data_IF_197062320539
#
_entry.id   IF_197062320539
#
_cell.length_a   1.000
_cell.length_b   1.000
_cell.length_c   1.000
_cell.angle_alpha   90.00
_cell.angle_beta   90.00
_cell.angle_gamma   90.00
#
_symmetry.space_group_name_H-M   'P 1'
#
loop_
_entity.id
_entity.type
_entity.pdbx_description
1 polymer ?
#
# COMPACT_ATOMS: atom_id res chain seq x y z
N UNK A 1 39.79 66.21 9.66
CA UNK A 1 40.02 65.42 8.72
C UNK A 1 39.69 64.35 8.79
N UNK A 2 39.16 63.33 7.86
CA UNK A 2 39.27 61.98 8.31
C UNK A 2 37.96 61.34 9.15
N UNK A 3 36.63 61.43 8.03
CA UNK A 3 36.07 60.45 8.25
C UNK A 3 36.59 58.61 8.54
N UNK A 4 35.24 57.91 9.23
CA UNK A 4 35.30 56.56 9.29
C UNK A 4 33.78 56.07 9.35
N UNK A 5 33.24 56.00 8.38
CA UNK A 5 32.03 55.23 8.65
C UNK A 5 32.10 53.70 8.74
N UNK A 6 31.05 52.84 9.53
CA UNK A 6 30.84 51.70 9.48
C UNK A 6 29.97 51.19 8.26
N UNK A 7 30.48 50.06 7.63
CA UNK A 7 29.31 49.59 7.02
C UNK A 7 28.71 48.08 7.65
N UNK A 8 27.06 48.53 7.57
CA UNK A 8 26.68 47.36 7.76
C UNK A 8 26.60 46.16 7.57
N UNK A 9 25.98 44.95 7.88
CA UNK A 9 25.52 43.85 7.78
C UNK A 9 25.52 43.50 6.14
N UNK A 10 25.24 43.06 5.68
CA UNK A 10 24.67 42.81 4.20
C UNK A 10 23.66 41.28 4.20
N UNK A 11 23.04 41.32 4.77
CA UNK A 11 21.77 40.16 4.85
C UNK A 11 21.52 39.72 3.56
N UNK A 12 22.21 38.16 2.60
CA UNK A 12 21.87 37.90 1.43
C UNK A 12 20.57 37.02 1.86
N UNK A 13 19.46 37.38 1.79
CA UNK A 13 18.40 36.21 1.35
C UNK A 13 18.40 35.60 0.02
N UNK A 14 17.86 34.32 0.53
CA UNK A 14 17.67 33.26 0.03
C UNK A 14 17.09 33.84 -1.77
N UNK A 15 16.25 34.66 -2.09
CA UNK A 15 14.99 35.25 -2.84
C UNK A 15 15.84 35.73 -4.24
N UNK A 16 17.40 36.02 -4.18
CA UNK A 16 17.73 36.33 -5.65
C UNK A 16 18.51 35.36 -6.69
N UNK A 17 18.63 34.28 -5.87
CA UNK A 17 19.06 33.19 -6.46
C UNK A 17 17.99 32.20 -7.40
N UNK A 18 16.91 32.48 -7.25
CA UNK A 18 15.49 32.04 -7.46
C UNK A 18 14.57 32.76 -8.75
N UNK A 19 15.50 34.16 -8.73
CA UNK A 19 14.69 35.33 -9.67
C UNK A 19 15.38 34.93 -10.99
N UNK A 20 16.85 35.12 -11.20
CA UNK A 20 17.19 34.47 -12.44
C UNK A 20 17.20 33.91 -13.11
N UNK A 21 16.91 32.44 -12.35
CA UNK A 21 16.63 31.21 -12.96
C UNK A 21 15.42 31.27 -13.45
N UNK A 22 14.35 31.95 -13.08
CA UNK A 22 12.76 31.67 -13.59
C UNK A 22 12.85 32.66 -15.06
N UNK A 23 13.66 33.45 -15.22
CA UNK A 23 12.75 34.09 -16.65
C UNK A 23 13.20 33.39 -17.80
N UNK A 24 14.48 32.10 -17.85
CA UNK A 24 14.76 31.78 -18.73
C UNK A 24 13.47 30.78 -19.42
N UNK A 25 12.59 30.58 -18.81
CA UNK A 25 11.99 29.14 -18.86
C UNK A 25 10.65 29.58 -19.20
N UNK A 26 9.66 30.77 -18.92
CA UNK A 26 8.38 30.88 -19.33
C UNK A 26 8.14 32.31 -19.31
N UNK A 27 8.08 32.93 -20.55
CA UNK A 27 8.51 34.42 -21.08
C UNK A 27 6.46 35.14 -20.78
N UNK A 28 5.65 34.13 -20.78
CA UNK A 28 4.31 35.05 -19.97
C UNK A 28 3.89 34.82 -19.20
N UNK A 29 4.53 34.99 -18.29
CA UNK A 29 4.00 34.95 -17.06
C UNK A 29 3.83 36.44 -15.51
N UNK A 30 2.59 36.26 -15.22
CA UNK A 30 2.08 37.32 -14.65
C UNK A 30 1.78 37.02 -12.95
N UNK A 31 2.22 37.97 -12.13
CA UNK A 31 1.69 37.69 -10.61
C UNK A 31 0.98 38.99 -9.95
N UNK A 32 0.28 38.89 -8.80
CA UNK A 32 0.27 40.14 -8.44
C UNK A 32 0.22 39.57 -7.12
N UNK A 33 0.35 40.60 -5.66
CA UNK A 33 0.40 40.64 -4.36
C UNK A 33 -0.44 41.27 -3.93
N UNK A 34 -1.56 41.03 -2.75
CA UNK A 34 -2.57 41.57 -2.22
C UNK A 34 -1.46 41.26 -0.59
N UNK A 35 -2.12 41.71 0.58
CA UNK A 35 -2.21 42.11 1.93
C UNK A 35 -2.38 40.62 2.66
N UNK A 36 -3.06 39.99 1.97
CA UNK A 36 -3.65 38.38 2.32
C UNK A 36 -3.05 37.05 1.89
N UNK A 37 -1.74 37.61 1.00
CA UNK A 37 -1.50 36.20 0.27
C UNK A 37 -1.14 36.61 -1.52
N UNK A 38 -0.06 35.58 -1.64
CA UNK A 38 0.70 35.68 -3.19
C UNK A 38 -0.15 35.04 -3.83
N UNK A 39 -1.23 35.21 -5.06
CA UNK A 39 -2.13 35.12 -6.02
C UNK A 39 -1.50 34.36 -7.45
N UNK A 40 -1.48 33.48 -8.07
CA UNK A 40 -0.96 32.97 -9.29
C UNK A 40 -1.82 32.75 -9.82
N UNK A 41 -1.53 33.43 -11.39
CA UNK A 41 -2.29 32.87 -12.39
C UNK A 41 -1.55 32.14 -13.44
N UNK A 42 -2.15 31.19 -14.24
CA UNK A 42 -2.20 30.38 -14.50
C UNK A 42 -2.71 30.42 -16.31
N UNK A 43 -2.11 31.01 -17.31
CA UNK A 43 -3.16 30.88 -18.72
C UNK A 43 -2.67 29.66 -19.39
N UNK A 44 -3.56 28.89 -19.89
CA UNK A 44 -3.25 27.68 -20.62
C UNK A 44 -4.27 27.59 -21.70
N UNK A 45 -4.41 29.02 -22.56
CA UNK A 45 -5.14 28.72 -23.65
C UNK A 45 -6.23 28.72 -23.48
N UNK A 46 -7.89 27.83 -24.26
CA UNK A 46 -8.95 27.98 -24.57
C UNK A 46 -9.64 27.78 -23.02
N UNK A 47 -9.53 27.12 -21.77
CA UNK A 47 -9.54 26.81 -20.67
C UNK A 47 -9.24 27.51 -19.39
N UNK A 48 -9.25 29.13 -19.07
CA UNK A 48 -8.60 29.76 -18.13
C UNK A 48 -9.06 29.05 -16.81
N UNK A 49 -8.60 28.03 -15.82
CA UNK A 49 -8.92 27.43 -14.44
C UNK A 49 -8.13 28.38 -12.99
N UNK A 50 -9.15 28.78 -12.51
CA UNK A 50 -8.21 29.73 -11.50
C UNK A 50 -8.06 28.58 -10.39
N UNK A 51 -6.66 28.66 -9.95
CA UNK A 51 -5.93 27.76 -8.75
C UNK A 51 -6.15 28.95 -7.34
N UNK A 52 -6.74 29.23 -6.61
CA UNK A 52 -6.44 30.11 -5.38
C UNK A 52 -5.33 29.38 -4.43
N UNK A 53 -4.31 29.51 -4.07
CA UNK A 53 -4.08 28.74 -3.07
C UNK A 53 -3.91 29.33 -1.97
N UNK A 54 -4.67 29.21 -0.84
CA UNK A 54 -4.16 30.28 0.58
C UNK A 54 -3.75 29.65 1.61
N UNK A 55 -2.00 29.65 2.35
CA UNK A 55 -1.51 28.81 3.10
C UNK A 55 0.06 29.21 3.22
N UNK A 56 0.33 29.68 3.91
CA UNK A 56 1.56 29.84 4.97
C UNK A 56 2.80 29.21 4.03
N UNK A 57 3.90 30.14 3.71
CA UNK A 57 4.77 29.75 2.59
C UNK A 57 5.56 28.49 2.34
N UNK A 58 5.58 27.58 3.74
CA UNK A 58 5.88 26.30 3.37
C UNK A 58 5.08 25.08 2.73
N UNK A 59 3.64 25.74 2.38
CA UNK A 59 2.89 24.48 1.77
C UNK A 59 3.09 24.53 0.15
N UNK A 60 3.27 25.95 -0.32
CA UNK A 60 3.75 26.28 -1.68
C UNK A 60 4.61 25.62 -2.39
N UNK A 61 5.94 25.43 -1.30
CA UNK A 61 6.80 24.32 -2.11
C UNK A 61 6.64 23.33 -2.42
N UNK A 62 5.66 22.36 -1.77
CA UNK A 62 5.29 21.06 -2.03
C UNK A 62 3.97 21.11 -3.45
N UNK A 63 2.90 22.53 -3.58
CA UNK A 63 2.35 22.53 -4.69
C UNK A 63 3.34 22.68 -6.24
N UNK A 64 4.49 23.55 -5.74
CA UNK A 64 5.45 23.39 -7.06
C UNK A 64 6.05 22.12 -7.49
N UNK A 65 6.48 21.29 -6.76
CA UNK A 65 7.08 19.95 -6.64
C UNK A 65 6.28 19.12 -7.53
N UNK A 66 4.99 19.39 -6.92
CA UNK A 66 3.76 18.34 -7.78
C UNK A 66 4.17 18.75 -9.27
N UNK A 67 3.84 20.14 -9.27
CA UNK A 67 3.96 20.48 -11.12
C UNK A 67 4.72 19.66 -11.72
N UNK A 68 5.99 19.85 -11.24
CA UNK A 68 7.34 19.66 -11.75
C UNK A 68 7.15 18.00 -12.18
N UNK A 69 6.21 17.45 -12.19
CA UNK A 69 6.23 15.88 -11.88
C UNK A 69 5.51 15.44 -13.02
N UNK A 70 4.29 16.60 -13.67
CA UNK A 70 3.12 16.40 -14.42
C UNK A 70 3.53 17.12 -16.11
N UNK A 71 4.33 17.43 -16.21
CA UNK A 71 4.71 17.87 -17.39
C UNK A 71 5.70 18.04 -18.47
N UNK A 72 6.36 16.93 -17.97
CA UNK A 72 7.34 16.05 -18.88
C UNK A 72 7.72 15.25 -19.53
N UNK A 73 7.07 14.98 -20.98
CA UNK A 73 7.30 13.98 -21.84
C UNK A 73 8.40 13.47 -21.66
N UNK A 74 8.64 11.85 -21.73
CA UNK A 74 9.58 11.00 -22.46
C UNK A 74 10.51 10.86 -23.72
N UNK A 75 10.91 11.75 -24.17
CA UNK A 75 12.43 12.03 -25.55
C UNK A 75 13.38 13.11 -25.93
N UNK A 76 14.21 13.45 -25.81
CA UNK A 76 14.93 13.88 -27.07
C UNK A 76 16.25 13.64 -26.24
N UNK A 77 17.41 12.39 -26.89
CA UNK A 77 18.46 13.02 -27.43
C UNK A 77 18.56 12.53 -28.76
N UNK A 78 18.99 13.46 -29.89
CA UNK A 78 19.27 13.00 -31.25
C UNK A 78 20.87 13.55 -31.41
N UNK A 79 21.51 12.71 -32.05
CA UNK A 79 22.89 13.11 -32.86
C UNK A 79 22.85 12.08 -33.99
N UNK A 80 22.55 12.98 -34.78
CA UNK A 80 22.98 12.69 -36.73
C UNK A 80 24.50 12.64 -37.03
N UNK A 81 24.61 12.63 -38.32
CA UNK A 81 24.15 11.86 -39.66
C UNK A 81 24.78 11.18 -40.43
N UNK A 82 24.23 10.24 -41.07
CA UNK A 82 25.36 9.20 -42.59
C UNK A 82 25.16 8.35 -43.23
N UNK A 83 24.35 8.82 -44.02
CA UNK A 83 24.78 8.22 -45.56
C UNK A 83 23.99 6.62 -45.85
N UNK A 84 23.41 7.00 -47.16
CA UNK A 84 22.94 5.94 -48.36
C UNK A 84 22.10 4.66 -48.03
N UNK A 85 21.07 5.24 -49.30
CA UNK A 85 19.98 4.01 -49.64
C UNK A 85 20.49 2.96 -50.03
N UNK A 86 19.87 1.82 -49.71
CA UNK A 86 19.69 0.86 -51.19
C UNK A 86 18.42 0.19 -50.41
N UNK A 87 17.50 -0.12 -52.03
CA UNK A 87 16.66 -0.53 -52.13
C UNK A 87 16.42 -2.40 -51.78
N UNK A 88 15.42 -2.84 -51.21
CA UNK A 88 15.24 -3.94 -51.83
C UNK A 88 13.58 -4.25 -50.48
N UNK A 89 12.89 -4.86 -51.41
CA UNK A 89 11.19 -5.49 -51.48
C UNK A 89 10.54 -5.90 -50.24
N UNK A 90 9.40 -5.42 -49.95
CA UNK A 90 8.45 -5.67 -49.32
C UNK A 90 8.08 -7.26 -49.64
N UNK A 91 7.74 -7.89 -48.98
CA UNK A 91 6.93 -9.32 -49.10
C UNK A 91 5.63 -9.03 -48.70
N UNK A 92 4.56 -9.14 -49.48
CA UNK A 92 3.57 -9.51 -49.51
C UNK A 92 2.69 -10.43 -48.29
N UNK A 93 2.03 -10.42 -47.65
CA UNK A 93 1.37 -11.18 -46.83
C UNK A 93 -0.32 -11.54 -46.84
N UNK A 94 -0.72 -12.76 -47.36
CA UNK A 94 -1.63 -12.89 -48.20
C UNK A 94 -2.97 -12.67 -46.55
N UNK A 95 -3.98 -12.95 -47.69
CA UNK A 95 -5.59 -12.70 -46.63
C UNK A 95 -5.74 -13.21 -45.84
N UNK A 96 -6.26 -13.07 -44.43
CA UNK A 96 -6.83 -13.72 -43.30
C UNK A 96 -7.94 -14.85 -43.45
N UNK A 97 -8.14 -16.33 -43.05
CA UNK A 97 -8.65 -17.11 -43.44
C UNK A 97 -9.70 -16.79 -42.38
N UNK A 98 -11.08 -16.58 -42.97
CA UNK A 98 -12.75 -16.66 -41.97
C UNK A 98 -12.35 -17.93 -41.02
N UNK A 99 -12.89 -17.55 -39.54
CA UNK A 99 -13.07 -18.46 -38.73
C UNK A 99 -14.35 -17.79 -38.37
N UNK A 100 -15.05 -18.48 -38.13
CA UNK A 100 -16.94 -18.63 -38.23
C UNK A 100 -16.88 -18.47 -36.41
N UNK A 101 -17.71 -18.11 -36.31
CA UNK A 101 -18.16 -17.11 -34.38
C UNK A 101 -18.07 -18.98 -33.53
N UNK A 102 -17.32 -18.45 -32.87
CA UNK A 102 -17.27 -19.35 -31.14
C UNK A 102 -18.53 -19.73 -30.58
N UNK A 103 -18.69 -20.59 -30.20
CA UNK A 103 -20.05 -20.71 -29.05
C UNK A 103 -19.88 -20.18 -27.74
N UNK A 104 -20.73 -19.93 -27.21
CA UNK A 104 -20.57 -19.19 -25.83
C UNK A 104 -20.15 -19.98 -24.66
N UNK A 105 -19.31 -19.53 -24.00
CA UNK A 105 -18.63 -19.98 -23.09
C UNK A 105 -19.55 -20.73 -21.58
N UNK A 106 -19.39 -21.92 -21.72
CA UNK A 106 -19.98 -22.80 -20.55
C UNK A 106 -19.57 -22.61 -19.30
N UNK A 107 -19.74 -22.03 -18.59
CA UNK A 107 -19.61 -21.81 -17.08
C UNK A 107 -18.66 -22.95 -16.69
N UNK A 108 -17.50 -23.14 -16.79
CA UNK A 108 -16.76 -24.60 -16.80
C UNK A 108 -16.50 -24.39 -15.19
N UNK A 109 -16.67 -25.62 -14.31
CA UNK A 109 -16.33 -26.00 -13.14
C UNK A 109 -15.19 -25.57 -12.42
N UNK A 110 -14.68 -25.07 -11.36
CA UNK A 110 -14.06 -24.69 -10.53
C UNK A 110 -12.84 -25.67 -10.88
N UNK A 111 -11.80 -25.28 -11.09
CA UNK A 111 -10.48 -26.40 -10.77
C UNK A 111 -10.42 -27.09 -9.72
N UNK A 112 -9.76 -28.51 -10.05
CA UNK A 112 -9.81 -29.39 -8.67
C UNK A 112 -8.70 -29.25 -8.02
N UNK A 113 -9.16 -29.20 -6.37
CA UNK A 113 -8.11 -28.79 -5.52
C UNK A 113 -6.70 -29.69 -5.71
N UNK A 114 -5.45 -28.88 -5.74
CA UNK A 114 -4.66 -29.86 -5.28
C UNK A 114 -4.71 -30.69 -3.55
N UNK A 115 -4.67 -31.90 -3.25
CA UNK A 115 -5.48 -31.87 -2.23
C UNK A 115 -3.93 -32.31 -1.47
N UNK A 116 -3.93 -31.82 -0.56
CA UNK A 116 -2.94 -31.50 1.12
C UNK A 116 -2.74 -33.67 0.81
N UNK A 117 -1.31 -34.03 1.24
CA UNK A 117 -1.58 -35.12 2.04
C UNK A 117 -1.89 -35.40 3.09
N UNK A 118 -3.60 -36.01 3.17
CA UNK A 118 -3.63 -36.41 4.84
C UNK A 118 -2.22 -36.98 6.17
N UNK A 119 -2.37 -35.78 6.45
CA UNK A 119 -1.15 -36.05 7.99
C UNK A 119 -2.00 -37.29 8.47
N UNK A 120 -1.65 -39.11 8.27
CA UNK A 120 -2.09 -39.59 9.22
C UNK A 120 -1.45 -39.19 10.92
N UNK A 121 -1.97 -39.99 11.63
CA UNK A 121 -1.85 -39.89 13.06
C UNK A 121 -0.64 -40.69 13.71
N UNK A 122 0.39 -39.99 13.37
CA UNK A 122 1.80 -40.02 14.40
C UNK A 122 1.53 -40.00 16.05
N UNK A 123 2.61 -41.19 16.52
CA UNK A 123 1.76 -40.91 18.19
C UNK A 123 1.95 -39.25 18.33
N UNK A 124 1.05 -39.29 19.63
CA UNK A 124 0.78 -37.69 19.73
C UNK A 124 1.91 -37.22 20.41
N UNK A 125 2.62 -36.49 20.24
CA UNK A 125 3.83 -35.76 21.39
C UNK A 125 3.27 -34.88 22.02
N UNK A 126 3.34 -34.63 23.63
CA UNK A 126 3.08 -34.14 24.58
C UNK A 126 3.27 -32.73 24.32
N UNK A 127 3.95 -32.08 23.16
CA UNK A 127 4.41 -30.98 22.41
C UNK A 127 3.88 -30.53 21.71
N UNK A 128 2.26 -30.67 21.39
CA UNK A 128 1.62 -30.17 20.08
C UNK A 128 2.24 -28.80 19.47
N UNK A 129 2.54 -28.74 18.46
CA UNK A 129 2.51 -27.27 17.92
C UNK A 129 1.78 -26.74 17.86
N UNK A 130 1.37 -25.20 18.55
CA UNK A 130 0.63 -24.78 18.15
C UNK A 130 -0.33 -24.67 17.21
N UNK A 131 -1.42 -24.88 16.70
CA UNK A 131 -2.20 -25.35 15.60
C UNK A 131 -2.12 -24.20 14.38
N UNK A 132 -1.79 -24.63 13.13
CA UNK A 132 -2.39 -23.86 11.89
C UNK A 132 -3.36 -23.34 12.10
N UNK A 133 -4.00 -22.23 11.63
CA UNK A 133 -5.44 -22.51 11.05
C UNK A 133 -5.74 -22.77 10.20
N UNK A 134 -6.20 -23.63 9.39
CA UNK A 134 -6.82 -24.16 8.35
C UNK A 134 -7.18 -23.24 7.84
N UNK A 135 -7.74 -23.90 6.11
CA UNK A 135 -8.86 -23.56 5.22
C UNK A 135 -9.90 -22.62 5.32
N UNK A 136 -10.46 -23.52 6.40
CA UNK A 136 -11.58 -23.53 6.82
C UNK A 136 -12.08 -22.20 8.01
N UNK A 137 -11.29 -21.32 8.41
CA UNK A 137 -10.81 -20.69 8.81
C UNK A 137 -10.89 -19.16 7.91
N UNK A 138 -10.53 -19.20 6.55
CA UNK A 138 -10.43 -18.20 5.79
C UNK A 138 -11.74 -18.06 4.86
N UNK A 139 -12.39 -19.52 4.80
CA UNK A 139 -13.40 -18.65 4.23
C UNK A 139 -15.00 -18.40 4.64
N UNK A 140 -14.62 -17.53 5.17
CA UNK A 140 -15.49 -16.15 5.96
C UNK A 140 -15.65 -15.08 5.03
N UNK A 141 -17.19 -14.24 5.56
CA UNK A 141 -17.51 -12.91 4.65
C UNK A 141 -15.93 -12.07 5.16
N UNK A 142 -15.31 -10.82 4.31
CA UNK A 142 -14.83 -10.09 4.03
C UNK A 142 -14.53 -9.68 5.93
N UNK A 143 -15.87 -8.99 6.21
CA UNK A 143 -15.87 -8.16 7.21
C UNK A 143 -15.56 -9.17 8.42
N UNK A 144 -16.22 -10.51 8.43
CA UNK A 144 -15.40 -11.31 9.39
C UNK A 144 -14.49 -11.53 9.65
N UNK A 145 -13.58 -11.65 8.61
CA UNK A 145 -12.54 -12.22 8.44
C UNK A 145 -11.75 -11.46 9.11
N UNK A 146 -12.02 -9.91 8.53
CA UNK A 146 -11.24 -9.09 9.03
C UNK A 146 -10.95 -8.96 10.59
N UNK A 147 -12.19 -8.67 11.19
CA UNK A 147 -12.57 -8.83 13.14
C UNK A 147 -11.75 -10.31 13.09
N UNK A 148 -11.86 -11.13 12.74
CA UNK A 148 -11.29 -12.69 13.01
C UNK A 148 -9.90 -12.54 13.35
N UNK A 149 -9.26 -11.82 12.30
CA UNK A 149 -7.49 -12.17 12.37
C UNK A 149 -7.24 -11.20 13.17
N UNK A 150 -7.90 -10.21 13.81
CA UNK A 150 -7.54 -9.43 14.92
C UNK A 150 -7.18 -10.57 16.17
N UNK A 151 -6.14 -10.55 17.05
CA UNK A 151 -5.51 -11.41 17.95
C UNK A 151 -4.51 -12.90 17.40
N UNK A 152 -4.93 -13.21 16.51
CA UNK A 152 -4.18 -14.18 15.50
C UNK A 152 -2.75 -13.72 15.36
N UNK A 153 -2.27 -15.07 15.66
CA UNK A 153 -0.62 -14.72 15.22
C UNK A 153 -0.46 -15.03 13.81
N UNK A 154 0.42 -13.83 13.16
CA UNK A 154 1.43 -14.14 11.97
C UNK A 154 2.64 -14.84 11.78
N UNK A 155 2.77 -15.72 11.45
CA UNK A 155 4.26 -16.34 11.97
C UNK A 155 5.46 -16.80 10.86
N UNK A 156 6.16 -16.17 10.41
CA UNK A 156 7.16 -16.13 9.02
C UNK A 156 8.57 -17.02 9.79
N UNK A 157 8.53 -18.01 8.86
CA UNK A 157 9.92 -19.22 8.98
C UNK A 157 10.89 -18.83 7.96
N UNK A 158 12.04 -17.93 8.49
CA UNK A 158 13.30 -17.48 7.41
C UNK A 158 13.83 -18.75 7.00
N UNK A 159 14.32 -19.01 5.94
CA UNK A 159 15.60 -19.80 5.13
C UNK A 159 16.81 -20.72 6.17
N UNK A 160 16.59 -19.78 7.24
CA UNK A 160 17.87 -20.06 8.42
C UNK A 160 17.07 -20.96 9.35
N UNK A 161 15.59 -21.28 9.30
CA UNK A 161 15.07 -22.01 10.57
C UNK A 161 14.28 -20.93 11.16
N UNK A 162 14.78 -19.83 11.68
CA UNK A 162 14.22 -18.47 12.39
C UNK A 162 12.85 -18.38 12.54
N UNK A 163 12.18 -17.83 13.23
CA UNK A 163 10.91 -17.73 13.27
C UNK A 163 10.76 -16.48 13.49
N UNK A 164 9.76 -15.83 13.45
CA UNK A 164 9.16 -14.09 13.62
C UNK A 164 7.75 -14.65 13.60
N UNK A 165 7.36 -13.77 14.82
CA UNK A 165 6.02 -14.02 15.43
C UNK A 165 5.40 -12.35 15.45
N UNK A 166 4.43 -12.46 15.17
CA UNK A 166 3.07 -11.02 15.32
C UNK A 166 1.89 -11.36 15.63
N UNK A 167 1.13 -10.58 16.41
CA UNK A 167 -0.04 -10.90 16.68
C UNK A 167 -0.20 -9.63 15.51
N UNK A 168 -1.78 -10.10 15.03
CA UNK A 168 -2.52 -9.13 14.27
C UNK A 168 -3.14 -7.94 14.99
N UNK A 169 -3.02 -6.95 14.86
CA UNK A 169 -3.63 -5.80 15.95
C UNK A 169 -4.46 -4.66 14.78
N UNK A 170 -4.59 -4.81 13.82
CA UNK A 170 -5.03 -3.75 12.46
C UNK A 170 -5.03 -4.46 11.25
N UNK A 171 -6.33 -4.62 11.31
CA UNK A 171 -6.69 -4.90 9.47
C UNK A 171 -7.67 -4.15 8.85
N UNK A 172 -7.82 -4.03 7.46
CA UNK A 172 -8.87 -3.64 6.91
C UNK A 172 -9.34 -4.30 5.79
N UNK A 173 -10.87 -4.08 5.62
CA UNK A 173 -11.48 -5.01 4.64
C UNK A 173 -11.73 -4.18 3.05
N UNK A 174 -11.34 -4.87 2.49
CA UNK A 174 -11.57 -4.59 0.84
C UNK A 174 -12.55 -5.55 0.33
N UNK A 175 -14.40 -5.22 0.05
CA UNK A 175 -15.46 -5.56 -0.12
C UNK A 175 -15.33 -6.22 -1.65
N UNK A 176 -14.40 -6.08 -2.40
CA UNK A 176 -14.53 -6.21 -3.87
C UNK A 176 -15.96 -5.76 -4.25
N UNK A 177 -16.35 -5.90 -5.46
CA UNK A 177 -17.47 -5.36 -6.28
C UNK A 177 -17.88 -4.07 -6.11
N UNK A 178 -18.83 -3.37 -5.53
CA UNK A 178 -18.67 -2.17 -5.52
C UNK A 178 -17.68 -1.07 -4.82
N UNK A 179 -17.10 -1.55 -3.52
CA UNK A 179 -15.97 -0.99 -2.80
C UNK A 179 -15.19 -0.66 -3.76
N UNK A 180 -15.24 0.81 -4.22
CA UNK A 180 -14.68 1.87 -4.78
C UNK A 180 -13.03 2.06 -4.57
N UNK A 181 -12.82 1.95 -3.56
CA UNK A 181 -11.61 1.75 -2.59
C UNK A 181 -10.93 0.54 -2.98
N UNK A 182 -11.64 -1.02 -3.48
CA UNK A 182 -10.68 -2.23 -3.85
C UNK A 182 -10.36 -1.99 -5.23
N UNK A 183 -9.15 -2.85 -5.40
CA UNK A 183 -8.89 -3.13 -6.60
C UNK A 183 -9.22 -4.13 -7.80
N UNK A 184 -10.53 -5.05 -7.21
CA UNK A 184 -11.33 -5.45 -7.69
C UNK A 184 -12.50 -4.56 -8.00
N UNK A 185 -12.22 -3.49 -7.19
CA UNK A 185 -13.67 -2.54 -7.87
C UNK A 185 -14.32 -3.03 -9.77
N UNK A 186 -15.65 -3.16 -9.42
CA UNK A 186 -16.58 -3.42 -10.55
C UNK A 186 -16.43 -4.48 -11.02
N UNK A 187 -15.43 -5.54 -10.21
CA UNK A 187 -15.61 -6.63 -10.39
C UNK A 187 -14.12 -6.89 -11.62
N UNK A 188 -13.30 -6.16 -11.49
CA UNK A 188 -11.87 -5.66 -12.20
C UNK A 188 -10.83 -6.83 -12.08
N UNK A 189 -10.72 -7.46 -12.59
CA UNK A 189 -9.55 -8.77 -12.71
C UNK A 189 -8.71 -8.40 -13.49
N UNK A 190 -7.34 -7.78 -13.04
CA UNK A 190 -6.21 -8.15 -13.51
C UNK A 190 -5.11 -9.42 -12.95
N UNK A 191 -3.66 -9.72 -13.74
CA UNK A 191 -3.03 -10.36 -13.46
C UNK A 191 -2.55 -9.84 -12.11
N UNK A 192 -2.08 -8.53 -12.01
CA UNK A 192 -1.85 -8.20 -10.55
C UNK A 192 -2.55 -8.67 -9.53
N UNK A 193 -3.88 -8.59 -9.47
CA UNK A 193 -4.80 -8.92 -8.22
C UNK A 193 -6.02 -10.46 -8.49
N UNK A 194 -5.08 -11.35 -9.70
CA UNK A 194 -5.56 -12.04 -9.10
C UNK A 194 -5.76 -13.13 -7.79
N UNK A 195 -5.08 -13.34 -7.19
CA UNK A 195 -5.13 -13.21 -5.52
C UNK A 195 -5.96 -13.11 -4.95
N UNK A 196 -7.16 -12.23 -5.41
CA UNK A 196 -8.22 -11.80 -4.59
C UNK A 196 -9.31 -12.36 -4.99
N UNK A 197 -9.42 -13.04 -6.73
CA UNK A 197 -10.38 -13.87 -6.65
C UNK A 197 -9.59 -15.93 -6.66
N UNK A 198 -8.95 -15.83 -6.11
CA UNK A 198 -8.40 -17.24 -5.56
C UNK A 198 -9.17 -17.62 -4.22
N UNK A 199 -8.82 -19.16 -4.33
CA UNK A 199 -9.86 -19.36 -3.13
C UNK A 199 -9.58 -18.49 -1.80
N UNK A 200 -10.24 -18.43 -0.46
CA UNK A 200 -9.65 -17.63 0.73
C UNK A 200 -8.47 -18.13 1.22
N UNK A 201 -7.76 -17.27 2.11
CA UNK A 201 -6.57 -17.47 2.54
C UNK A 201 -5.44 -17.88 1.43
N UNK A 202 -6.26 -17.64 0.11
CA UNK A 202 -4.76 -16.71 -1.01
C UNK A 202 -3.88 -15.57 -0.36
N UNK A 203 -2.78 -15.29 -0.42
CA UNK A 203 -2.10 -14.07 -0.27
C UNK A 203 -2.01 -13.61 -1.30
N UNK A 204 -2.85 -12.35 -1.49
CA UNK A 204 -2.44 -11.38 -2.35
C UNK A 204 -1.41 -10.20 -1.60
N UNK A 205 0.18 -9.62 -2.47
CA UNK A 205 1.19 -9.45 -1.79
C UNK A 205 1.22 -8.40 -3.60
N UNK A 206 1.23 -7.08 -2.86
CA UNK A 206 1.50 -5.76 -4.49
C UNK A 206 2.14 -5.21 -3.67
N UNK A 207 2.87 -4.70 -4.84
CA UNK A 207 4.09 -3.61 -4.59
C UNK A 207 2.98 -2.14 -4.98
N UNK A 208 3.71 -1.08 -3.76
CA UNK A 208 2.96 0.40 -3.68
C UNK A 208 4.32 1.02 -3.36
N UNK A 209 3.77 1.95 -4.36
CA UNK A 209 4.88 3.46 -4.69
C UNK A 209 6.31 2.96 -5.22
N UNK A 210 6.60 1.44 -6.03
CA UNK A 210 7.77 1.14 -6.73
C UNK A 210 8.67 0.69 -5.35
N UNK A 211 8.34 0.67 -4.11
CA UNK A 211 9.36 0.24 -3.34
C UNK A 211 8.81 -0.50 -1.83
N UNK A 212 7.44 -0.80 -1.76
CA UNK A 212 6.81 -0.98 -1.06
C UNK A 212 5.81 -2.33 -0.71
N UNK A 213 5.97 -3.17 0.07
CA UNK A 213 4.71 -3.68 0.02
C UNK A 213 3.68 -4.44 0.64
N UNK A 214 2.41 -4.63 0.11
CA UNK A 214 1.08 -4.70 1.12
C UNK A 214 0.86 -6.14 1.22
N UNK A 215 0.33 -6.90 2.34
CA UNK A 215 -0.09 -7.77 2.38
C UNK A 215 -1.73 -8.00 3.02
N UNK A 216 -1.91 -8.66 1.72
CA UNK A 216 -4.00 -9.29 2.08
C UNK A 216 -3.82 -10.67 2.11
N UNK A 217 -5.17 -11.26 2.75
CA UNK A 217 -5.77 -12.30 2.80
C UNK A 217 -6.97 -12.01 1.88
N UNK A 218 -6.88 -13.48 0.92
CA UNK A 218 -8.20 -13.41 0.42
C UNK A 218 -9.43 -14.04 1.35
N UNK A 219 -10.84 -13.13 0.99
CA UNK A 219 -11.66 -14.10 1.71
C UNK A 219 -12.75 -14.23 1.32
N UNK A 220 -13.95 -14.77 1.82
CA UNK A 220 -15.07 -15.43 1.00
C UNK A 220 -15.65 -14.03 0.07
N UNK A 221 -15.87 -14.11 -0.89
CA UNK A 221 -16.88 -13.40 -1.91
C UNK A 221 -15.38 -12.69 -2.97
N UNK A 222 -16.16 -12.68 -4.48
CA UNK A 222 -15.60 -12.63 -5.63
C UNK A 222 -14.29 -10.92 -5.23
N UNK A 223 -13.39 -11.01 -5.70
CA UNK A 223 -11.89 -10.10 -5.13
C UNK A 223 -12.31 -9.45 -3.90
N UNK A 224 -12.72 -10.10 -3.07
CA UNK A 224 -12.87 -9.40 -1.60
C UNK A 224 -11.50 -10.18 -0.98
N UNK A 225 -10.66 -9.09 -0.30
CA UNK A 225 -9.79 -9.56 1.02
C UNK A 225 -9.26 -8.89 2.26
N UNK A 226 -9.08 -9.15 3.11
CA UNK A 226 -8.18 -8.39 4.12
C UNK A 226 -7.26 -7.98 3.90
N UNK A 227 -6.02 -6.54 4.20
CA UNK A 227 -5.28 -5.72 4.18
C UNK A 227 -4.82 -6.34 5.50
N UNK A 228 -3.95 -6.86 5.90
CA UNK A 228 -3.08 -6.58 7.29
C UNK A 228 -1.99 -5.56 7.71
N UNK A 229 -2.84 -4.37 8.36
CA UNK A 229 -1.80 -3.15 8.59
C UNK A 229 -0.77 -3.13 9.58
N UNK A 230 -0.82 -3.70 11.09
CA UNK A 230 -0.06 -3.51 11.57
C UNK A 230 -0.26 -4.66 12.64
N UNK A 231 0.92 -5.34 13.16
CA UNK A 231 1.34 -6.61 14.29
C UNK A 231 1.96 -5.83 15.25
N UNK A 232 1.70 -6.52 16.58
CA UNK A 232 2.88 -6.86 17.76
C UNK A 232 3.36 -7.99 17.87
N UNK A 233 4.94 -6.67 17.42
CA UNK A 233 6.06 -8.12 17.29
C UNK A 233 5.95 -9.13 18.77
N UNK A 234 6.20 -10.12 18.64
CA UNK A 234 6.49 -11.36 19.85
C UNK A 234 7.45 -11.97 19.51
N UNK A 235 7.57 -12.30 18.62
CA UNK A 235 9.38 -13.14 18.22
C UNK A 235 10.19 -12.88 17.31
N UNK A 236 11.36 -12.40 17.84
CA UNK A 236 12.28 -12.50 16.73
C UNK A 236 12.00 -10.83 16.44
N UNK A 237 12.65 -10.13 17.32
CA UNK A 237 12.12 -8.59 17.28
C UNK A 237 14.01 -8.24 16.78
N UNK A 238 14.69 -9.02 17.08
CA UNK A 238 15.75 -8.17 16.78
C UNK A 238 16.48 -8.64 14.82
N UNK A 239 15.94 -9.38 14.48
CA UNK A 239 16.05 -9.73 13.25
C UNK A 239 14.88 -8.78 12.81
N UNK A 240 13.73 -8.45 13.01
CA UNK A 240 12.55 -7.90 12.91
C UNK A 240 13.35 -6.50 12.61
N UNK A 241 14.25 -5.70 13.61
CA UNK A 241 14.62 -4.95 13.21
C UNK A 241 15.92 -4.69 12.55
N UNK A 242 17.03 -5.52 12.48
CA UNK A 242 18.18 -5.74 11.27
C UNK A 242 17.63 -5.53 10.07
N UNK A 243 16.51 -6.20 9.45
CA UNK A 243 15.59 -6.09 8.31
C UNK A 243 15.15 -5.11 8.26
N UNK A 244 14.32 -4.18 9.23
CA UNK A 244 13.79 -2.97 8.51
C UNK A 244 15.23 -1.55 8.43
N UNK A 245 16.02 -1.85 9.35
CA UNK A 245 17.62 -0.95 9.06
C UNK A 245 18.33 -0.87 7.97
N UNK A 246 18.67 -2.39 7.47
CA UNK A 246 19.23 -2.55 6.18
C UNK A 246 17.88 -1.92 5.02
N UNK A 247 17.02 -1.59 4.57
CA UNK A 247 16.18 -0.85 4.05
C UNK A 247 15.85 -0.01 4.28
N UNK A 248 16.63 0.97 4.98
CA UNK A 248 16.23 2.23 6.15
C UNK A 248 18.21 3.05 5.53
N UNK A 249 17.86 4.07 4.56
CA UNK A 249 18.73 5.31 4.47
C UNK A 249 18.80 5.73 5.08
N UNK A 250 20.16 5.78 5.68
CA UNK A 250 20.75 6.96 6.96
C UNK A 250 19.82 7.26 8.23
N UNK A 251 19.48 6.00 8.80
CA UNK A 251 19.28 5.74 10.03
C UNK A 251 20.03 6.15 11.18
N UNK A 252 20.04 7.60 11.83
CA UNK A 252 20.73 8.10 12.66
C UNK A 252 19.80 7.49 14.39
N UNK A 253 18.94 6.72 14.37
CA UNK A 253 18.44 6.86 15.69
C UNK A 253 17.77 5.31 15.64
N UNK A 254 17.59 4.54 16.77
CA UNK A 254 17.07 2.80 16.68
C UNK A 254 15.80 3.39 16.65
N UNK A 255 15.44 2.16 15.70
CA UNK A 255 14.47 1.59 15.67
C UNK A 255 13.33 1.37 17.18
N UNK A 256 12.58 1.97 17.72
CA UNK A 256 11.62 1.55 18.66
C UNK A 256 11.07 0.27 17.67
N UNK A 257 10.45 -0.94 19.07
CA UNK A 257 9.56 -2.02 18.71
C UNK A 257 8.54 -1.64 18.29
N UNK A 258 7.83 -0.62 18.59
CA UNK A 258 6.44 -0.14 18.23
C UNK A 258 6.90 0.01 16.72
N UNK A 259 7.87 0.89 16.28
CA UNK A 259 8.33 1.03 14.67
C UNK A 259 8.42 -0.39 13.77
N UNK A 260 8.53 -1.06 14.70
CA UNK A 260 8.91 -2.46 13.57
C UNK A 260 7.34 -3.01 12.77
N UNK A 261 6.12 -2.97 13.02
CA UNK A 261 5.76 -3.54 12.46
C UNK A 261 4.03 -2.55 12.04
N UNK A 262 4.19 -1.35 12.73
CA UNK A 262 3.20 -0.33 12.85
C UNK A 262 3.13 0.46 11.48
N UNK A 263 2.48 -0.62 10.52
CA UNK A 263 2.50 -0.15 9.16
C UNK A 263 2.17 -1.35 7.87
N UNK A 264 1.54 -1.67 7.07
CA UNK A 264 1.21 -2.50 6.50
C UNK A 264 2.50 -2.54 5.67
N UNK A 265 3.14 -1.52 5.12
CA UNK A 265 4.57 -1.91 4.39
C UNK A 265 5.56 -2.39 5.65
N UNK A 266 5.56 -1.97 6.71
CA UNK A 266 6.90 -2.40 7.36
C UNK A 266 6.72 -3.21 8.38
N UNK A 267 4.93 -4.09 8.36
CA UNK A 267 5.36 -5.63 8.77
C UNK A 267 6.00 -6.62 7.82
N UNK A 268 5.87 -6.35 6.45
CA UNK A 268 6.19 -6.78 5.00
C UNK A 268 7.77 -7.17 5.21
N UNK A 269 8.18 -5.65 5.27
CA UNK A 269 9.77 -5.51 5.84
C UNK A 269 10.47 -6.14 6.84
N UNK A 270 9.82 -6.11 7.90
CA UNK A 270 10.24 -6.42 9.15
C UNK A 270 9.74 -8.26 9.52
N UNK A 271 9.00 -9.19 8.48
CA UNK A 271 8.99 -10.20 8.15
C UNK A 271 9.13 -10.24 7.02
N UNK A 272 10.55 -9.69 5.96
CA UNK A 272 11.05 -10.14 4.94
C UNK A 272 10.12 -10.62 3.70
N UNK A 273 8.57 -9.99 3.89
CA UNK A 273 7.44 -10.94 3.30
C UNK A 273 7.70 -9.74 1.74
N UNK A 274 7.84 -10.51 0.48
CA UNK A 274 8.11 -9.10 -1.13
C UNK A 274 7.11 -9.99 -1.58
N UNK A 275 7.32 -9.46 -3.46
CA UNK A 275 6.61 -10.51 -4.20
C UNK A 275 6.49 -11.76 -4.30
N UNK A 276 7.36 -12.51 -3.95
CA UNK A 276 7.47 -13.95 -4.47
C UNK A 276 6.60 -14.66 -3.41
N UNK A 277 6.01 -14.15 -2.00
CA UNK A 277 4.32 -14.83 -1.14
C UNK A 277 3.31 -14.66 -2.03
N UNK A 278 3.13 -13.93 -2.97
CA UNK A 278 1.86 -13.69 -3.75
C UNK A 278 1.39 -14.74 -4.15
N UNK A 279 0.22 -15.07 -3.89
CA UNK A 279 -0.77 -16.41 -4.49
C UNK A 279 -0.35 -17.47 -3.86
N UNK A 280 0.23 -17.11 -2.79
CA UNK A 280 0.76 -18.78 -1.63
C UNK A 280 -0.36 -18.83 -1.13
N UNK A 281 -0.72 -19.95 -0.31
CA UNK A 281 -2.08 -20.03 0.48
C UNK A 281 -1.21 -20.11 2.03
N UNK A 282 -2.18 -19.20 2.64
CA UNK A 282 -2.01 -19.41 4.09
C UNK A 282 -2.05 -20.20 4.72
N UNK A 283 -3.38 -21.81 4.90
CA UNK A 283 -3.40 -22.74 5.29
C UNK A 283 -2.02 -23.99 4.81
N UNK A 284 -1.23 -24.22 3.77
CA UNK A 284 -0.65 -25.23 3.53
C UNK A 284 1.10 -24.43 3.34
N UNK A 285 1.58 -22.98 3.13
CA UNK A 285 2.35 -22.71 3.07
C UNK A 285 3.38 -23.04 4.15
N UNK A 286 4.56 -23.57 4.21
CA UNK A 286 6.16 -23.76 4.68
C UNK A 286 6.65 -22.26 5.67
N UNK A 287 6.58 -21.07 4.91
CA UNK A 287 7.08 -20.44 5.38
C UNK A 287 6.53 -19.26 5.80
N UNK A 288 5.31 -19.22 5.84
CA UNK A 288 4.09 -18.18 6.54
C UNK A 288 3.11 -18.97 6.99
N UNK A 289 2.46 -18.64 7.88
CA UNK A 289 0.82 -19.39 8.49
C UNK A 289 0.58 -18.10 9.43
N UNK A 290 -0.20 -18.95 9.77
CA UNK A 290 -1.36 -18.12 11.28
C UNK A 290 -1.60 -19.28 12.17
N UNK A 291 -1.43 -18.87 13.24
CA UNK A 291 -1.61 -19.67 14.74
C UNK A 291 -2.88 -18.89 15.39
N UNK A 292 -3.66 -19.66 15.89
CA UNK A 292 -4.55 -19.01 17.25
C UNK A 292 -3.95 -17.95 17.89
N UNK A 293 -4.74 -17.05 18.01
CA UNK A 293 -4.40 -16.01 19.77
C UNK A 293 -4.20 -16.85 20.89
N UNK A 294 -3.66 -16.48 21.86
CA UNK A 294 -3.92 -17.15 23.13
C UNK A 294 -5.50 -16.35 23.43
N UNK A 295 -5.61 -15.49 23.25
CA UNK A 295 -7.00 -14.92 23.69
C UNK A 295 -7.84 -14.32 22.36
N UNK A 296 -9.15 -14.63 21.93
CA UNK A 296 -9.81 -14.09 21.19
C UNK A 296 -10.20 -12.55 21.52
N UNK A 297 -9.84 -11.48 21.03
CA UNK A 297 -10.19 -10.07 21.32
C UNK A 297 -11.91 -9.96 21.94
N UNK A 298 -12.13 -9.60 22.87
CA UNK A 298 -13.81 -9.57 22.93
C UNK A 298 -14.30 -8.52 22.15
N UNK A 299 -15.53 -8.53 21.48
CA UNK A 299 -16.47 -7.34 20.43
C UNK A 299 -15.51 -5.83 21.26
N UNK A 300 -15.68 -5.68 22.72
CA UNK A 300 -15.94 -4.31 23.32
C UNK A 300 -14.55 -4.07 23.17
N UNK A 301 -13.25 -4.84 22.66
CA UNK A 301 -11.85 -4.61 22.37
C UNK A 301 -11.39 -3.37 21.10
N UNK A 302 -12.66 -3.60 19.88
CA UNK A 302 -12.33 -4.34 18.80
C UNK A 302 -13.21 -2.36 18.23
N UNK A 303 -11.96 -1.48 17.51
CA UNK A 303 -12.55 -0.31 17.15
C UNK A 303 -12.71 -0.59 15.56
N UNK A 304 -14.18 0.21 15.34
CA UNK A 304 -14.16 0.02 13.93
C UNK A 304 -14.01 1.60 13.98
N UNK A 305 -13.56 1.65 12.13
CA UNK A 305 -13.18 3.14 11.43
C UNK A 305 -13.07 3.05 9.93
N UNK A 306 -12.98 3.93 9.32
CA UNK A 306 -12.59 4.38 8.06
C UNK A 306 -11.48 3.94 8.34
N UNK A 307 -10.73 3.86 6.91
CA UNK A 307 -9.74 3.00 6.21
C UNK A 307 -8.69 4.43 5.78
N UNK A 308 -7.85 4.15 5.94
CA UNK A 308 -6.33 5.02 6.09
C UNK A 308 -5.74 5.40 4.47
N UNK A 309 -5.90 5.97 3.97
CA UNK A 309 -5.36 6.50 2.62
C UNK A 309 -6.35 6.44 2.03
N UNK A 310 -7.96 6.63 2.06
CA UNK A 310 -8.82 6.38 0.61
C UNK A 310 -9.38 7.29 1.21
N UNK A 311 -10.38 7.91 -0.72
CA UNK A 311 -10.79 8.78 -0.56
C UNK A 311 -11.63 8.29 -1.56
N UNK A 312 -13.06 9.13 -2.09
CA UNK A 312 -13.98 9.17 -2.33
C UNK A 312 -15.39 8.48 -1.62
N UNK A 313 -16.53 8.17 -1.82
CA UNK A 313 -17.24 7.64 -1.57
C UNK A 313 -17.48 6.60 -0.76
N UNK A 314 -16.29 6.03 -0.66
CA UNK A 314 -16.17 4.89 0.67
C UNK A 314 -14.96 4.79 1.21
N UNK A 315 -14.25 5.90 1.56
CA UNK A 315 -13.54 6.57 2.59
C UNK A 315 -14.24 6.79 3.78
N UNK A 316 -15.19 6.88 3.96
CA UNK A 316 -16.07 7.26 5.12
C UNK A 316 -16.26 5.95 5.88
N UNK A 317 -16.64 4.63 5.03
CA UNK A 317 -16.74 3.36 5.17
C UNK A 317 -15.98 2.52 6.52
N UNK A 318 -17.13 2.25 7.68
CA UNK A 318 -16.10 2.05 8.60
C UNK A 318 -15.23 0.42 8.82
N UNK A 319 -14.65 0.43 7.95
CA UNK A 319 -13.88 -1.30 7.13
C UNK A 319 -12.56 -1.19 7.60
N UNK A 320 -11.93 -0.54 8.40
CA UNK A 320 -10.76 -0.70 9.31
C UNK A 320 -11.05 -1.09 10.60
N UNK A 321 -10.43 -2.30 11.06
CA UNK A 321 -10.42 -2.74 12.67
C UNK A 321 -9.22 -3.18 13.15
N UNK A 322 -9.46 -2.56 14.57
CA UNK A 322 -8.04 -2.26 15.38
C UNK A 322 -8.45 -2.45 17.02
N UNK A 323 -7.31 -3.36 17.32
CA UNK A 323 -7.23 -3.39 19.34
C UNK A 323 -7.42 -2.25 20.18
N UNK A 324 -8.29 -1.70 20.71
CA UNK A 324 -8.49 -0.18 21.66
C UNK A 324 -7.78 -0.46 22.17
N UNK A 325 -6.55 0.48 22.28
CA UNK A 325 -5.37 1.10 23.41
C UNK A 325 -4.10 0.06 22.92
N UNK A 326 -3.72 -0.91 21.86
CA UNK A 326 -2.64 -1.49 21.78
C UNK A 326 -1.97 0.25 20.80
N UNK A 327 -0.77 0.05 21.48
CA UNK A 327 0.55 1.04 21.46
C UNK A 327 1.37 0.18 19.75
N UNK A 328 0.43 -0.43 18.96
CA UNK A 328 1.01 -1.22 18.04
C UNK A 328 0.55 -0.76 16.77
N UNK A 329 -0.66 -0.40 17.06
CA UNK A 329 -1.48 0.11 16.49
C UNK A 329 -0.98 1.77 15.15
N UNK A 330 -1.46 1.67 14.12
CA UNK A 330 -0.60 2.64 13.02
C UNK A 330 -1.35 3.72 12.98
N UNK A 331 -2.43 3.97 13.08
CA UNK A 331 -3.11 5.10 13.09
C UNK A 331 -4.45 5.00 14.27
N UNK A 332 -4.59 5.41 15.38
CA UNK A 332 -4.98 5.14 15.80
C UNK A 332 -6.48 6.35 15.74
N UNK A 333 -7.62 6.54 15.96
CA UNK A 333 -8.79 7.02 15.40
C UNK A 333 -9.13 7.20 16.87
N UNK A 334 -8.95 8.56 17.65
CA UNK A 334 -9.48 8.82 18.93
C UNK A 334 -11.09 8.69 18.99
N UNK A 335 -11.88 9.65 17.91
CA UNK A 335 -13.45 9.61 17.50
C UNK A 335 -14.15 8.25 17.90
N UNK A 336 -13.43 7.07 17.09
CA UNK A 336 -13.85 5.70 17.35
C UNK A 336 -13.62 5.09 18.52
N UNK A 337 -12.40 5.35 18.96
CA UNK A 337 -12.12 4.97 20.19
C UNK A 337 -13.46 5.18 21.25
N UNK A 338 -13.20 6.67 21.27
CA UNK A 338 -14.66 7.26 22.71
C UNK A 338 -16.07 6.37 21.90
N UNK A 339 -16.25 6.81 20.72
CA UNK A 339 -17.73 6.21 20.53
C UNK A 339 -17.89 4.43 20.85
N UNK A 340 -16.92 3.93 20.27
CA UNK A 340 -16.87 2.59 20.58
C UNK A 340 -17.01 1.83 22.22
N UNK A 341 -16.42 3.00 23.50
CA UNK A 341 -16.74 3.27 24.81
C UNK A 341 -17.69 3.49 25.12
N UNK A 342 -18.88 3.80 24.65
CA UNK A 342 -19.99 3.78 25.08
C UNK A 342 -21.35 3.27 25.01
N UNK A 343 -21.49 2.84 26.42
CA UNK A 343 -22.28 1.48 26.01
C UNK A 343 -23.82 1.47 25.55
N UNK A 344 -23.76 2.85 24.94
CA UNK A 344 -25.43 2.76 24.08
C UNK A 344 -25.61 3.55 22.84
N UNK A 345 -24.61 2.70 22.14
CA UNK A 345 -24.42 2.53 20.73
C UNK A 345 -24.67 0.94 19.84
N UNK A 346 -25.39 0.41 20.21
CA UNK A 346 -26.23 -0.90 19.23
C UNK A 346 -27.60 -0.95 19.20
#
# INVERSE_FOLDING_TARGET
MSSGLCPSRASFTLSSLLLDAKQILFPNWASSRDSAGLILHLDFGEASRLLCCRGPARKLRFCLRLLHMVCIPPSSQAGAPGRRAALFAAPTNPPPASLSPAPPARLGARPPRRSCPPDGPGPLSPWAAPARLGAEYFDQPCIRLAKGLLGQVLVRKLPDGRELRGRIVETEAYLGGDDTASHSRGGRQTARNMAMFMPPGTLYVYQIYGIYFCLNVSSQGEGAAVLLRSLQPLQGLSTMRALRLAQRKGAAHPLQDRQLCNGPSKLCQALAIDKGFDQEDLACSPAVWLEPGLEAPQEEALVCTSRVGISGDWACKPLRFYLRGNKYVSVIDKEAERASASPLAC
#
